data_IF_642139722170
#
_entry.id   IF_642139722170
#
_cell.length_a   1.000
_cell.length_b   1.000
_cell.length_c   1.000
_cell.angle_alpha   90.00
_cell.angle_beta   90.00
_cell.angle_gamma   90.00
#
_symmetry.space_group_name_H-M   'P 1'
#
loop_
_entity.id
_entity.type
_entity.pdbx_description
1 polymer ?
#
# COMPACT_ATOMS: atom_id res chain seq x y z
N UNK A 1 30.78 9.20 0.34
CA UNK A 1 29.82 8.34 0.21
C UNK A 1 29.78 7.71 1.88
N UNK A 2 28.58 7.87 2.50
CA UNK A 2 28.52 8.12 4.14
C UNK A 2 28.19 6.98 4.00
N UNK A 3 28.44 5.78 5.06
CA UNK A 3 27.73 4.69 5.30
C UNK A 3 26.88 4.79 6.48
N UNK A 4 25.34 4.77 6.11
CA UNK A 4 24.60 4.87 6.91
C UNK A 4 23.97 3.64 8.06
N UNK A 5 24.86 3.66 9.26
CA UNK A 5 24.13 2.57 9.87
C UNK A 5 23.49 2.26 10.62
N UNK A 6 22.08 1.58 10.22
CA UNK A 6 20.79 1.64 11.01
C UNK A 6 19.66 0.40 9.58
N UNK A 7 18.80 -0.22 10.21
CA UNK A 7 17.82 -1.61 9.77
C UNK A 7 17.54 -0.36 8.38
N UNK A 8 17.58 -0.05 7.00
CA UNK A 8 16.56 0.49 6.41
C UNK A 8 15.19 -0.64 5.58
N UNK A 9 14.74 0.11 5.63
CA UNK A 9 12.81 -0.80 5.64
C UNK A 9 12.20 -1.01 6.44
N UNK A 10 10.76 -1.60 5.94
CA UNK A 10 10.14 -2.40 7.10
C UNK A 10 9.35 -3.00 6.39
N UNK A 11 8.89 -4.50 7.50
CA UNK A 11 8.34 -5.35 7.00
C UNK A 11 7.25 -5.93 8.01
N UNK A 12 6.25 -5.94 8.04
CA UNK A 12 5.30 -6.82 8.77
C UNK A 12 3.81 -7.91 7.99
N UNK A 13 3.87 -8.79 8.53
CA UNK A 13 2.90 -9.95 8.12
C UNK A 13 1.47 -9.78 9.06
N UNK A 14 1.07 -9.01 9.73
CA UNK A 14 0.42 -8.79 10.33
C UNK A 14 -0.20 -10.04 11.92
N UNK A 15 0.56 -10.84 11.77
CA UNK A 15 0.25 -11.92 12.76
C UNK A 15 0.97 -11.73 13.87
N UNK A 16 1.93 -10.77 14.41
CA UNK A 16 2.28 -10.21 15.59
C UNK A 16 1.14 -9.06 16.40
N UNK A 17 -0.13 -9.24 15.60
CA UNK A 17 -0.83 -7.56 16.32
C UNK A 17 -0.35 -6.47 15.73
N UNK A 18 -0.82 -5.45 16.52
CA UNK A 18 -0.72 -4.15 15.91
C UNK A 18 0.19 -3.38 16.37
N UNK A 19 1.46 -3.59 16.87
CA UNK A 19 2.40 -3.39 17.75
C UNK A 19 3.16 -2.23 17.18
N UNK A 20 3.12 -2.62 15.41
CA UNK A 20 4.18 -1.68 14.42
C UNK A 20 3.20 -0.70 13.84
N UNK A 21 1.80 -0.36 14.19
CA UNK A 21 1.00 0.85 13.33
C UNK A 21 0.40 1.45 15.12
N UNK A 22 -0.32 2.31 14.73
CA UNK A 22 -1.00 3.25 14.93
C UNK A 22 -2.64 3.48 14.19
N UNK A 23 -3.39 3.57 14.60
CA UNK A 23 -4.96 3.61 14.21
C UNK A 23 -6.08 4.59 14.83
N UNK A 24 -6.71 5.30 13.84
CA UNK A 24 -7.25 6.23 14.47
C UNK A 24 -7.82 7.36 13.42
N UNK A 25 -8.87 8.26 13.92
CA UNK A 25 -9.80 9.14 12.93
C UNK A 25 -11.11 8.89 13.53
N UNK A 26 -12.02 9.23 12.70
CA UNK A 26 -13.73 9.35 12.73
C UNK A 26 -14.34 8.32 12.33
N UNK A 27 -15.24 7.34 13.18
CA UNK A 27 -15.72 5.87 13.04
C UNK A 27 -14.71 5.10 12.78
N UNK A 28 -13.75 4.84 13.63
CA UNK A 28 -12.70 4.12 12.64
C UNK A 28 -12.76 2.44 13.38
N UNK A 29 -12.76 1.98 12.32
CA UNK A 29 -13.07 0.09 12.25
C UNK A 29 -11.87 -0.72 12.30
N UNK A 30 -10.59 0.25 11.91
CA UNK A 30 -9.16 -0.53 11.84
C UNK A 30 -9.05 -1.36 12.95
N UNK A 31 -8.93 -3.23 13.04
CA UNK A 31 -8.45 -3.89 13.90
C UNK A 31 -8.05 -5.07 13.32
N UNK A 32 -6.90 -5.83 13.52
CA UNK A 32 -6.11 -7.17 13.22
C UNK A 32 -7.52 -7.66 13.25
N UNK A 33 -7.72 -8.52 12.13
CA UNK A 33 -8.45 -9.79 12.11
C UNK A 33 -8.46 -11.05 11.62
N UNK A 34 -9.34 -12.04 12.04
CA UNK A 34 -8.54 -13.52 10.51
C UNK A 34 -9.72 -13.77 9.66
N UNK A 35 -10.72 -12.85 9.73
CA UNK A 35 -12.23 -13.08 9.06
C UNK A 35 -11.37 -13.33 7.27
N UNK A 36 -10.06 -12.65 6.82
CA UNK A 36 -9.62 -12.58 5.48
C UNK A 36 -8.54 -12.41 5.84
N UNK A 37 -7.18 -13.14 5.23
CA UNK A 37 -6.01 -13.17 5.04
C UNK A 37 -5.74 -13.84 3.77
N UNK A 38 -3.99 -12.90 3.42
CA UNK A 38 -3.40 -13.21 2.17
C UNK A 38 -2.50 -14.06 2.60
N UNK A 39 -1.69 -13.63 4.48
CA UNK A 39 -0.69 -15.08 4.96
C UNK A 39 -0.59 -14.62 5.84
N UNK A 40 -0.36 -15.45 7.03
CA UNK A 40 -0.85 -17.16 7.37
C UNK A 40 -2.74 -16.56 7.52
N UNK A 41 -2.16 -15.64 8.64
CA UNK A 41 -3.73 -16.21 9.29
C UNK A 41 -4.42 -14.55 10.10
N UNK A 42 -3.78 -14.05 9.65
CA UNK A 42 -3.94 -12.32 10.21
C UNK A 42 -4.12 -11.32 8.88
N UNK A 43 -4.66 -10.44 9.09
CA UNK A 43 -4.50 -8.95 8.34
C UNK A 43 -5.14 -7.67 9.26
N UNK A 44 -4.70 -7.09 8.44
CA UNK A 44 -5.70 -5.93 8.80
C UNK A 44 -6.95 -5.42 8.14
N UNK A 45 -8.04 -5.20 9.35
CA UNK A 45 -9.53 -5.13 8.36
C UNK A 45 -10.27 -3.59 9.19
N UNK A 46 -10.60 -3.15 7.62
CA UNK A 46 -11.43 -1.95 8.15
C UNK A 46 -13.33 -2.50 7.57
N UNK A 47 -13.81 -2.96 8.98
CA UNK A 47 -15.27 -2.89 9.02
C UNK A 47 -15.58 -4.03 10.59
N UNK A 48 -16.61 -3.70 10.20
CA UNK A 48 -17.22 -4.13 11.62
C UNK A 48 -17.58 -5.97 11.82
N UNK A 49 -16.94 -6.77 12.38
CA UNK A 49 -16.47 -8.15 12.63
C UNK A 49 -17.70 -8.97 12.50
N UNK A 50 -18.70 -8.26 13.56
CA UNK A 50 -20.04 -8.63 13.60
C UNK A 50 -20.71 -8.69 12.34
N UNK A 51 -21.18 -7.59 11.63
CA UNK A 51 -21.66 -7.48 10.79
C UNK A 51 -21.66 -7.57 9.08
N UNK A 52 -20.35 -7.56 9.38
CA UNK A 52 -18.93 -7.62 8.11
C UNK A 52 -19.66 -6.19 7.09
N UNK A 53 -19.56 -5.32 7.26
CA UNK A 53 -19.67 -3.97 7.01
C UNK A 53 -19.11 -3.07 7.76
N UNK A 54 -18.48 -1.92 6.51
CA UNK A 54 -18.22 -0.80 7.27
C UNK A 54 -19.36 0.59 7.68
N UNK A 55 -18.34 1.27 7.83
CA UNK A 55 -20.21 2.64 8.23
C UNK A 55 -19.77 3.28 7.31
N UNK A 56 -21.07 4.28 6.99
CA UNK A 56 -20.86 5.70 6.54
C UNK A 56 -20.11 6.44 6.95
N UNK A 57 -19.55 7.71 6.16
CA UNK A 57 -18.77 8.92 6.97
C UNK A 57 -18.02 8.35 7.55
N UNK A 58 -17.02 7.60 7.15
CA UNK A 58 -15.69 7.21 7.85
C UNK A 58 -14.45 8.38 7.52
N UNK A 59 -13.42 8.70 8.59
CA UNK A 59 -12.68 9.01 8.18
C UNK A 59 -11.77 8.47 8.95
N UNK A 60 -10.65 7.39 8.72
CA UNK A 60 -9.87 6.87 9.79
C UNK A 60 -8.96 5.57 8.95
N UNK A 61 -7.72 5.74 9.66
CA UNK A 61 -6.48 5.34 9.45
C UNK A 61 -5.63 4.21 10.02
N UNK A 62 -4.91 3.27 9.39
CA UNK A 62 -3.88 2.61 9.55
C UNK A 62 -2.53 3.46 9.91
N UNK A 63 -1.74 3.77 10.30
CA UNK A 63 0.24 4.46 10.13
C UNK A 63 1.04 3.28 10.71
N UNK A 64 1.80 2.90 9.73
CA UNK A 64 3.38 2.43 10.60
C UNK A 64 3.91 3.39 11.69
N UNK A 65 4.65 2.46 12.52
CA UNK A 65 5.95 3.08 13.52
C UNK A 65 6.82 4.15 12.15
N UNK A 66 7.47 4.96 12.47
CA UNK A 66 8.42 5.57 11.65
C UNK A 66 9.59 4.87 10.95
N UNK A 67 9.95 4.54 9.57
CA UNK A 67 11.41 4.04 9.85
C UNK A 67 11.73 4.67 8.26
N UNK A 68 12.91 4.29 8.19
CA UNK A 68 14.11 4.70 7.07
C UNK A 68 13.96 3.56 5.90
N UNK A 69 13.47 4.57 5.01
CA UNK A 69 14.21 3.96 3.47
C UNK A 69 15.69 4.49 2.92
N UNK A 70 15.51 3.51 1.93
CA UNK A 70 16.86 3.58 1.21
C UNK A 70 16.75 3.82 -0.48
N UNK A 71 17.53 4.24 -0.99
CA UNK A 71 17.98 4.75 -2.51
C UNK A 71 16.94 3.32 -3.41
N UNK A 72 16.14 3.87 -4.17
CA UNK A 72 15.25 2.82 -4.92
C UNK A 72 13.87 1.86 -3.73
N UNK A 73 13.84 2.22 -3.16
CA UNK A 73 12.89 1.75 -2.50
C UNK A 73 11.77 1.99 -3.03
N UNK A 74 11.06 0.55 -2.64
CA UNK A 74 9.73 -0.19 -3.00
C UNK A 74 8.65 -0.96 -2.30
N UNK A 75 7.27 -0.15 -1.95
CA UNK A 75 6.35 -0.22 -1.23
C UNK A 75 5.70 -1.45 -1.59
N UNK A 76 5.24 -2.63 -0.77
CA UNK A 76 4.26 -3.64 -1.33
C UNK A 76 3.32 -4.09 -0.25
N UNK A 77 2.27 -4.48 -0.60
CA UNK A 77 1.54 -5.21 0.42
C UNK A 77 -0.03 -5.35 -0.57
N UNK A 78 -0.70 -6.44 -0.27
CA UNK A 78 -1.79 -6.83 -0.51
C UNK A 78 -2.83 -6.54 0.16
N UNK A 79 -3.68 -6.16 -0.85
CA UNK A 79 -5.41 -5.75 -0.30
C UNK A 79 -6.29 -6.53 -1.42
N UNK A 80 -7.29 -6.55 -0.25
CA UNK A 80 -8.40 -7.06 -0.76
C UNK A 80 -9.58 -6.16 -0.30
N UNK A 81 -10.76 -5.58 -1.04
CA UNK A 81 -12.00 -4.71 -0.72
C UNK A 81 -13.17 -5.36 -1.20
N UNK A 82 -14.45 -4.61 -0.55
CA UNK A 82 -15.82 -5.02 -1.04
C UNK A 82 -16.31 -3.43 -0.57
N UNK A 83 -16.60 -2.49 -1.69
CA UNK A 83 -17.24 -1.05 -1.67
C UNK A 83 -18.19 -1.05 -2.62
N UNK A 84 -19.31 -0.46 -2.67
CA UNK A 84 -19.90 -0.50 -3.42
C UNK A 84 -19.95 0.28 -4.96
N UNK A 85 -20.60 0.19 -5.64
CA UNK A 85 -19.81 0.80 -7.42
C UNK A 85 -20.06 1.95 -7.41
N UNK A 86 -20.92 2.77 -6.94
CA UNK A 86 -21.20 4.17 -7.07
C UNK A 86 -20.80 4.88 -5.40
N UNK A 87 -20.36 6.00 -5.65
CA UNK A 87 -20.09 6.49 -4.48
C UNK A 87 -18.65 6.92 -4.18
N UNK A 88 -18.17 7.61 -3.25
CA UNK A 88 -16.43 7.63 -3.14
C UNK A 88 -16.43 6.85 -1.85
N UNK A 89 -15.78 5.59 -1.81
CA UNK A 89 -15.28 4.53 -1.05
C UNK A 89 -14.27 3.99 -1.13
N UNK A 90 -13.15 4.24 -0.40
CA UNK A 90 -11.66 3.53 -0.64
C UNK A 90 -10.17 4.39 0.39
N UNK A 91 -9.35 3.27 0.20
CA UNK A 91 -8.51 3.91 0.31
C UNK A 91 -7.78 4.86 -0.39
N UNK A 92 -6.85 5.78 0.58
CA UNK A 92 -5.73 6.51 0.21
C UNK A 92 -3.97 6.02 0.42
N UNK A 93 -3.23 5.75 -0.18
CA UNK A 93 -1.93 5.26 0.05
C UNK A 93 -1.34 6.54 0.20
N UNK A 94 -0.67 6.88 1.50
CA UNK A 94 0.02 8.49 1.92
C UNK A 94 1.07 8.38 2.68
N UNK A 95 2.28 8.90 1.81
CA UNK A 95 3.75 8.87 2.69
C UNK A 95 3.87 10.13 3.59
N UNK A 96 3.76 9.55 4.64
CA UNK A 96 4.09 10.77 5.92
C UNK A 96 5.30 11.30 6.23
N UNK A 97 6.19 12.18 5.75
CA UNK A 97 7.49 12.21 6.29
C UNK A 97 7.44 13.92 7.19
N UNK A 98 8.88 14.49 7.13
CA UNK A 98 9.08 15.39 7.86
C UNK A 98 8.20 16.94 7.33
N UNK A 99 6.91 17.17 7.97
CA UNK A 99 6.33 18.36 7.63
C UNK A 99 5.67 17.94 6.13
N UNK A 100 5.47 17.34 5.71
CA UNK A 100 4.46 16.76 4.69
C UNK A 100 3.61 15.55 4.58
N UNK A 101 3.17 15.63 3.52
CA UNK A 101 1.89 14.44 3.24
C UNK A 101 1.57 14.21 1.98
N UNK A 102 2.34 13.13 1.20
CA UNK A 102 2.05 12.89 -0.43
C UNK A 102 1.19 11.33 -0.52
N UNK A 103 0.25 11.98 -1.08
CA UNK A 103 -0.63 10.88 -1.91
C UNK A 103 -0.23 9.84 -3.12
N UNK A 104 -0.08 8.86 -3.06
CA UNK A 104 0.21 7.59 -3.88
C UNK A 104 -0.47 7.47 -4.74
N UNK A 105 -1.89 6.97 -4.14
CA UNK A 105 -2.78 6.47 -4.84
C UNK A 105 -4.27 6.38 -3.90
N UNK A 106 -5.42 6.24 -4.66
CA UNK A 106 -6.39 5.95 -4.05
C UNK A 106 -7.17 4.94 -4.77
N UNK A 107 -7.23 3.90 -3.97
CA UNK A 107 -8.09 2.40 -4.25
C UNK A 107 -9.06 2.42 -3.81
N UNK A 108 -10.24 2.26 -4.39
CA UNK A 108 -12.02 2.29 -4.34
C UNK A 108 -12.96 2.70 -5.31
N UNK A 109 -13.78 3.07 -4.86
CA UNK A 109 -14.92 3.56 -5.82
C UNK A 109 -14.62 5.14 -6.11
N UNK A 110 -15.37 5.80 -6.95
CA UNK A 110 -14.93 6.82 -7.18
C UNK A 110 -15.54 7.35 -9.03
N UNK A 111 -16.56 6.98 -9.11
CA UNK A 111 -17.35 6.95 -10.24
C UNK A 111 -17.09 6.19 -11.91
N UNK A 112 -16.70 4.92 -11.53
CA UNK A 112 -16.70 4.22 -12.97
C UNK A 112 -18.05 4.08 -13.61
N UNK A 113 -17.68 4.99 -14.65
CA UNK A 113 -19.16 4.87 -15.96
C UNK A 113 -17.96 4.12 -17.07
N UNK A 114 -18.46 3.26 -16.99
CA UNK A 114 -17.53 2.42 -17.91
C UNK A 114 -17.16 1.21 -17.30
N UNK A 115 -18.10 -0.10 -17.11
CA UNK A 115 -17.60 -1.69 -17.35
C UNK A 115 -16.55 -2.41 -16.97
N UNK A 116 -15.53 -1.56 -16.33
CA UNK A 116 -14.61 -2.52 -15.67
C UNK A 116 -14.85 -2.70 -14.10
N UNK A 117 -15.23 -4.23 -14.43
CA UNK A 117 -14.96 -4.49 -12.87
C UNK A 117 -13.72 -3.85 -11.59
N UNK A 118 -14.10 -3.33 -10.83
CA UNK A 118 -12.98 -3.04 -9.86
C UNK A 118 -12.30 -4.54 -9.27
N UNK A 119 -11.08 -4.55 -9.13
CA UNK A 119 -11.06 -5.44 -8.87
C UNK A 119 -10.97 -5.68 -7.15
N UNK A 120 -11.46 -6.18 -6.58
CA UNK A 120 -12.05 -7.04 -5.36
C UNK A 120 -10.97 -7.93 -4.62
N UNK A 121 -10.61 -8.84 -5.31
CA UNK A 121 -10.26 -10.03 -4.79
C UNK A 121 -8.76 -9.16 -4.43
N UNK A 122 -7.46 -10.20 -3.68
CA UNK A 122 -6.63 -9.79 -3.13
C UNK A 122 -5.52 -9.39 -3.93
N UNK A 123 -5.21 -8.54 -4.31
CA UNK A 123 -4.12 -7.90 -5.10
C UNK A 123 -2.93 -7.23 -4.51
N UNK A 124 -1.81 -7.44 -5.31
CA UNK A 124 -0.53 -6.80 -4.58
C UNK A 124 -0.30 -5.65 -5.49
N UNK A 125 -0.45 -4.70 -4.43
CA UNK A 125 -0.08 -3.23 -5.21
C UNK A 125 1.75 -3.08 -4.88
N UNK A 126 2.22 -1.83 -5.36
CA UNK A 126 3.54 -1.98 -5.56
C UNK A 126 3.68 -0.70 -6.15
N UNK A 127 4.11 0.47 -5.54
CA UNK A 127 4.67 1.30 -5.27
C UNK A 127 5.89 2.29 -4.95
N UNK A 128 7.25 2.33 -6.44
CA UNK A 128 8.45 3.10 -6.48
C UNK A 128 8.50 4.15 -5.23
N UNK A 129 9.15 3.97 -4.06
CA UNK A 129 9.84 5.50 -3.29
C UNK A 129 10.97 5.98 -3.79
N UNK A 130 11.52 5.92 -5.10
CA UNK A 130 12.72 6.17 -5.81
C UNK A 130 12.78 7.99 -5.52
N UNK A 131 11.76 8.52 -5.19
CA UNK A 131 11.86 9.97 -5.52
C UNK A 131 12.42 10.58 -4.10
N UNK A 132 11.95 9.91 -2.80
CA UNK A 132 12.32 10.25 -1.67
C UNK A 132 13.71 9.51 -1.27
N UNK A 133 14.25 10.72 -1.01
CA UNK A 133 15.88 10.51 -0.66
C UNK A 133 16.10 9.27 0.10
N UNK A 134 17.20 8.67 -0.16
CA UNK A 134 17.86 8.08 1.19
C UNK A 134 18.04 8.27 2.36
N UNK A 135 18.19 7.40 3.58
CA UNK A 135 18.72 7.91 4.97
C UNK A 135 17.07 9.14 5.22
N UNK A 136 15.79 9.11 4.39
CA UNK A 136 14.92 9.55 5.28
C UNK A 136 14.16 9.37 5.55
N UNK A 137 13.25 9.16 6.74
CA UNK A 137 12.57 8.45 8.07
C UNK A 137 11.02 8.85 7.59
N UNK A 138 10.23 8.21 7.00
CA UNK A 138 8.67 8.19 6.29
C UNK A 138 7.96 7.40 7.59
N UNK A 139 6.79 7.35 7.44
CA UNK A 139 5.70 6.93 7.69
C UNK A 139 4.38 6.63 6.76
N UNK A 140 4.03 5.53 6.03
CA UNK A 140 2.73 5.24 5.51
C UNK A 140 1.70 5.05 5.85
N UNK A 141 0.71 5.69 6.06
CA UNK A 141 -0.66 5.78 6.49
C UNK A 141 -1.98 5.05 4.95
N UNK A 142 -2.13 3.95 5.48
CA UNK A 142 -3.16 3.68 4.86
C UNK A 142 -4.75 4.89 5.37
N UNK A 143 -5.53 5.59 4.55
CA UNK A 143 -6.58 6.17 5.05
C UNK A 143 -7.76 5.90 4.22
N UNK A 144 -9.06 4.94 5.11
CA UNK A 144 -10.15 5.06 4.60
C UNK A 144 -11.30 5.90 4.76
N UNK A 145 -11.68 6.19 3.71
CA UNK A 145 -12.82 7.25 3.66
C UNK A 145 -14.19 6.72 2.84
N UNK A 146 -15.11 6.69 3.62
CA UNK A 146 -16.36 6.52 2.98
C UNK A 146 -17.44 7.47 2.87
N UNK A 147 -18.26 7.85 1.70
CA UNK A 147 -19.30 8.87 1.52
C UNK A 147 -20.67 8.39 2.83
N UNK A 148 -21.83 9.06 2.43
CA UNK A 148 -22.89 8.73 3.34
C UNK A 148 -24.04 8.55 2.88
N UNK A 149 -23.50 7.60 1.51
CA UNK A 149 -24.92 7.15 0.45
C UNK A 149 -25.80 5.83 1.18
N UNK A 150 -26.40 5.20 0.15
CA UNK A 150 -27.13 4.29 0.71
C UNK A 150 -26.67 2.70 0.79
N UNK A 151 -25.35 2.71 0.25
CA UNK A 151 -24.79 1.54 0.43
C UNK A 151 -23.22 1.46 0.68
N UNK A 152 -23.18 0.56 1.77
CA UNK A 152 -22.21 -0.16 2.18
C UNK A 152 -21.60 -1.74 1.61
N UNK A 153 -20.34 -1.71 1.64
CA UNK A 153 -19.98 -3.32 1.56
C UNK A 153 -19.00 -4.29 2.53
N UNK A 154 -17.89 -5.05 2.61
CA UNK A 154 -17.59 -5.49 3.80
C UNK A 154 -16.26 -4.49 4.01
N UNK A 155 -15.54 -3.79 3.45
CA UNK A 155 -14.37 -2.68 3.64
C UNK A 155 -13.13 -3.36 3.51
N UNK A 156 -12.08 -3.08 3.81
CA UNK A 156 -11.16 -3.02 3.25
C UNK A 156 -10.11 -3.93 4.10
N UNK A 157 -8.98 -4.97 3.63
CA UNK A 157 -7.99 -5.76 4.30
C UNK A 157 -6.55 -5.69 3.20
N UNK A 158 -5.90 -5.14 4.33
CA UNK A 158 -4.60 -5.10 4.21
C UNK A 158 -3.91 -6.20 4.31
N UNK A 159 -2.68 -6.86 3.95
CA UNK A 159 -1.34 -7.91 4.52
C UNK A 159 -0.72 -7.64 3.74
N UNK A 160 0.14 -8.34 4.29
CA UNK A 160 1.75 -8.39 3.57
C UNK A 160 2.94 -7.35 3.35
N UNK A 161 2.48 -6.14 4.31
CA UNK A 161 3.31 -4.83 4.12
C UNK A 161 4.65 -4.86 4.10
N UNK A 162 5.39 -4.60 3.25
CA UNK A 162 6.41 -4.23 3.14
C UNK A 162 6.82 -3.39 2.35
N UNK A 163 8.21 -2.67 3.25
CA UNK A 163 9.56 -1.44 2.20
C UNK A 163 10.44 -2.29 1.92
N UNK A 164 11.14 -2.39 1.07
CA UNK A 164 12.38 -2.94 0.82
C UNK A 164 12.99 -2.14 -0.44
N UNK A 165 14.17 -2.37 -0.77
CA UNK A 165 15.38 -1.89 -1.41
C UNK A 165 15.88 -2.82 -2.40
N UNK A 166 15.62 -2.31 -2.87
CA UNK A 166 16.65 -2.90 -4.85
C UNK A 166 18.03 -3.05 -4.52
N UNK A 167 19.06 -3.58 -3.80
CA UNK A 167 20.34 -3.29 -4.38
C UNK A 167 20.71 -4.32 -5.69
N UNK A 168 20.98 -3.28 -7.03
CA UNK A 168 21.52 -4.00 -7.89
C UNK A 168 23.21 -4.03 -7.96
N UNK A 169 23.24 -5.33 -7.65
CA UNK A 169 25.09 -6.16 -7.98
C UNK A 169 24.39 -6.77 -9.04
N UNK A 170 24.66 -5.89 -9.81
CA UNK A 170 25.39 -6.53 -11.69
C UNK A 170 26.75 -7.36 -11.44
N UNK A 171 26.24 -8.67 -11.75
CA UNK A 171 27.92 -9.98 -12.12
C UNK A 171 27.29 -9.70 -13.41
N UNK A 172 28.76 -9.19 -14.12
CA UNK A 172 28.64 -8.98 -15.45
C UNK A 172 29.10 -10.50 -16.05
N UNK A 173 28.27 -11.75 -16.26
CA UNK A 173 28.93 -12.48 -17.06
C UNK A 173 27.98 -12.60 -18.23
N UNK A 174 28.91 -12.40 -19.35
CA UNK A 174 28.98 -12.04 -20.99
C UNK A 174 28.48 -13.54 -21.79
N UNK A 175 27.13 -13.51 -21.37
CA UNK A 175 26.45 -14.57 -22.76
C UNK A 175 25.03 -14.31 -22.63
N UNK A 176 24.53 -14.71 -23.41
CA UNK A 176 23.17 -14.29 -24.50
C UNK A 176 21.83 -14.61 -23.95
N UNK A 177 20.85 -14.05 -23.69
CA UNK A 177 19.41 -13.60 -24.55
C UNK A 177 18.62 -12.01 -23.88
N UNK A 178 18.66 -11.17 -24.43
CA UNK A 178 18.20 -10.28 -24.06
C UNK A 178 16.75 -10.07 -23.72
N UNK A 179 16.13 -10.36 -22.75
CA UNK A 179 14.56 -10.09 -22.07
C UNK A 179 14.87 -8.92 -21.49
N UNK A 180 13.49 -7.59 -22.27
CA UNK A 180 13.52 -6.95 -21.59
C UNK A 180 12.15 -6.98 -20.46
N UNK A 181 12.43 -6.75 -19.21
CA UNK A 181 11.45 -6.58 -18.35
C UNK A 181 10.82 -4.91 -18.11
N UNK A 182 9.69 -4.57 -18.17
CA UNK A 182 9.54 -3.05 -18.13
C UNK A 182 8.59 -3.44 -16.99
N UNK A 183 8.71 -2.86 -16.31
CA UNK A 183 7.97 -2.62 -14.53
C UNK A 183 7.61 -1.09 -14.66
N UNK A 184 6.20 -0.78 -14.48
CA UNK A 184 5.15 0.44 -14.44
C UNK A 184 5.05 0.98 -13.10
N UNK A 185 5.93 1.63 -12.37
CA UNK A 185 5.22 2.18 -11.29
C UNK A 185 3.97 3.16 -11.26
N UNK A 186 2.97 3.27 -11.23
CA UNK A 186 1.58 3.93 -11.52
C UNK A 186 1.59 5.28 -10.08
N UNK A 187 1.94 6.12 -10.14
CA UNK A 187 1.68 7.60 -9.52
C UNK A 187 0.14 8.17 -9.73
N UNK A 188 -1.20 7.92 -9.81
CA UNK A 188 -2.15 8.57 -10.46
C UNK A 188 -2.31 10.06 -10.01
N UNK A 189 -2.15 10.06 -8.87
CA UNK A 189 -2.13 11.77 -8.17
C UNK A 189 -1.01 12.50 -8.12
N UNK A 190 0.47 12.37 -9.05
CA UNK A 190 1.03 13.14 -9.98
C UNK A 190 1.45 12.78 -11.66
N UNK A 191 2.21 13.95 -11.73
CA UNK A 191 2.63 14.24 -13.24
C UNK A 191 3.27 13.58 -13.95
N UNK A 192 4.10 12.31 -12.68
CA UNK A 192 5.20 11.98 -13.80
C UNK A 192 4.92 9.81 -13.63
N UNK A 193 5.80 9.33 -14.38
CA UNK A 193 5.49 8.01 -14.53
C UNK A 193 6.96 7.42 -14.23
N UNK A 194 6.85 6.61 -13.10
CA UNK A 194 8.48 6.24 -13.19
C UNK A 194 7.92 4.66 -13.74
N UNK A 195 8.92 4.26 -15.01
CA UNK A 195 9.49 3.43 -15.75
C UNK A 195 10.63 2.64 -15.41
N UNK A 196 11.03 1.64 -15.01
CA UNK A 196 12.11 0.63 -14.57
C UNK A 196 11.84 -0.31 -15.17
N UNK A 197 13.18 -0.42 -16.43
CA UNK A 197 13.48 -1.54 -17.41
C UNK A 197 15.04 -2.25 -17.01
N UNK A 198 14.65 -3.46 -16.80
CA UNK A 198 15.76 -4.54 -17.11
C UNK A 198 15.88 -5.16 -18.07
N UNK A 199 17.19 -5.32 -18.47
CA UNK A 199 17.94 -6.20 -19.35
C UNK A 199 18.21 -7.49 -18.83
N UNK A 200 17.11 -8.52 -19.03
CA UNK A 200 18.12 -10.01 -18.17
C UNK A 200 18.92 -9.97 -19.42
N UNK A 201 20.07 -10.98 -19.09
CA UNK A 201 21.39 -11.74 -19.30
C UNK A 201 20.78 -13.14 -19.29
N UNK A 202 20.31 -13.87 -20.18
CA UNK A 202 19.77 -14.72 -20.04
C UNK A 202 21.15 -15.76 -20.00
#
# INVERSE_FOLDING_TARGET
IGLLIGETGFSDNMESGSGLWTTGGTNNLWHISTTRYFSPTHSWYCGDSITYQYNNNMDCYIQTIPFMINANSILKFYRWFDVPLYGTDGIYIIIMGDGYADTLDFIGTGGALGGRGIQSDWFEEEYSLSEYPAGETIQVRIAFISDGGDGVGEGFYIDDFVAEYITMIQEYTADRTEQMFLRVHPNPFRHNIDIEYCIGHG
#
